data_IF_081008166567
#
_entry.id   IF_081008166567
#
_cell.length_a   1.000
_cell.length_b   1.000
_cell.length_c   1.000
_cell.angle_alpha   90.00
_cell.angle_beta   90.00
_cell.angle_gamma   90.00
#
_symmetry.space_group_name_H-M   'P 1'
#
loop_
_entity.id
_entity.type
_entity.pdbx_description
1 polymer ?
#
# COMPACT_ATOMS: atom_id res chain seq x y z
N UNK A 1 8.48 -28.71 -22.16
CA UNK A 1 8.43 -26.99 -21.65
C UNK A 1 9.05 -25.97 -21.89
N UNK A 2 8.79 -25.26 -22.45
CA UNK A 2 9.57 -23.92 -23.00
C UNK A 2 9.45 -23.07 -22.11
N UNK A 3 10.51 -22.44 -20.87
CA UNK A 3 10.53 -21.52 -20.03
C UNK A 3 10.19 -20.40 -21.01
N UNK A 4 9.26 -19.61 -20.57
CA UNK A 4 8.95 -18.15 -21.26
C UNK A 4 9.85 -17.35 -20.38
N UNK A 5 11.12 -16.95 -20.98
CA UNK A 5 11.61 -15.79 -20.59
C UNK A 5 10.97 -14.42 -20.56
N UNK A 6 10.81 -13.91 -19.60
CA UNK A 6 10.42 -12.93 -19.13
C UNK A 6 11.20 -11.18 -19.79
N UNK A 7 10.95 -11.41 -21.26
CA UNK A 7 11.40 -10.09 -21.70
C UNK A 7 10.46 -9.15 -21.01
N UNK A 8 11.30 -7.80 -20.45
CA UNK A 8 10.68 -7.15 -19.45
C UNK A 8 10.31 -6.50 -20.61
N UNK A 9 8.61 -6.10 -19.75
CA UNK A 9 7.64 -5.20 -20.71
C UNK A 9 8.51 -3.73 -20.99
N UNK A 10 8.73 -2.97 -22.33
CA UNK A 10 8.75 -1.99 -21.90
C UNK A 10 8.68 -0.71 -21.76
N UNK A 11 8.84 -0.20 -20.62
CA UNK A 11 8.34 0.92 -19.97
C UNK A 11 8.87 2.00 -20.74
N UNK A 12 8.21 3.35 -20.73
CA UNK A 12 8.53 4.68 -21.20
C UNK A 12 8.83 5.72 -20.00
N UNK A 13 9.53 6.85 -20.17
CA UNK A 13 9.49 7.81 -19.12
C UNK A 13 9.55 8.42 -19.91
N UNK A 14 8.98 9.79 -19.68
CA UNK A 14 8.83 10.62 -19.99
C UNK A 14 8.49 12.57 -19.73
N UNK A 15 8.59 13.93 -19.96
CA UNK A 15 7.95 14.56 -18.99
C UNK A 15 6.96 15.25 -20.26
N UNK A 16 5.79 15.46 -20.20
CA UNK A 16 4.75 16.30 -20.83
C UNK A 16 4.78 17.81 -20.87
N UNK A 17 5.24 18.15 -21.71
CA UNK A 17 5.16 19.94 -21.22
C UNK A 17 4.29 20.86 -22.37
N UNK A 18 3.50 19.80 -23.13
CA UNK A 18 2.73 20.64 -23.15
C UNK A 18 1.14 21.14 -23.00
N UNK A 19 1.51 20.99 -21.24
CA UNK A 19 0.32 21.70 -20.54
C UNK A 19 0.87 23.50 -19.60
N UNK A 20 0.49 23.78 -18.50
CA UNK A 20 1.12 24.82 -18.33
C UNK A 20 2.25 24.42 -17.20
N UNK A 21 1.70 23.32 -16.73
CA UNK A 21 3.60 22.76 -15.91
C UNK A 21 4.03 21.49 -16.55
N UNK A 22 5.15 21.71 -16.58
CA UNK A 22 5.49 19.94 -17.17
C UNK A 22 5.36 19.35 -16.04
N UNK A 23 4.46 17.75 -16.61
CA UNK A 23 4.49 16.64 -15.80
C UNK A 23 5.43 15.13 -16.10
N UNK A 24 5.85 14.88 -15.03
CA UNK A 24 7.27 14.08 -15.17
C UNK A 24 5.84 12.39 -14.99
N UNK A 25 5.82 11.59 -15.97
CA UNK A 25 5.06 10.58 -15.97
C UNK A 25 6.06 8.92 -16.66
N UNK A 26 5.56 8.20 -16.10
CA UNK A 26 6.15 6.59 -16.97
C UNK A 26 5.05 5.87 -17.09
N UNK A 27 4.98 5.32 -18.56
CA UNK A 27 3.78 4.35 -18.92
C UNK A 27 4.23 3.46 -19.30
N UNK A 28 3.59 2.38 -19.40
CA UNK A 28 3.66 1.03 -20.04
C UNK A 28 2.44 0.58 -20.70
N UNK A 29 2.45 0.34 -22.08
CA UNK A 29 1.58 -0.57 -22.74
C UNK A 29 0.71 -1.15 -22.12
N UNK A 30 -0.23 -1.27 -22.71
CA UNK A 30 -0.88 -2.53 -22.59
C UNK A 30 -0.79 -3.42 -23.12
N UNK A 31 -1.37 -5.14 -22.63
CA UNK A 31 -1.29 -6.46 -23.60
C UNK A 31 -2.33 -7.18 -24.39
N UNK A 32 -1.88 -7.29 -25.45
CA UNK A 32 -2.89 -7.95 -26.50
C UNK A 32 -3.79 -7.12 -27.19
N UNK A 33 -3.58 -5.50 -26.73
CA UNK A 33 -4.77 -4.31 -27.17
C UNK A 33 -5.32 -4.06 -26.84
N UNK A 34 -5.43 -4.32 -25.37
CA UNK A 34 -6.50 -4.10 -24.37
C UNK A 34 -6.77 -2.99 -23.77
N UNK A 35 -7.81 -2.18 -23.93
CA UNK A 35 -8.48 -0.95 -24.12
C UNK A 35 -8.64 -0.15 -22.97
N UNK A 36 -8.39 -0.23 -21.88
CA UNK A 36 -8.31 0.22 -20.57
C UNK A 36 -7.10 0.62 -20.04
N UNK A 37 -6.82 2.35 -19.32
CA UNK A 37 -5.82 2.78 -18.80
C UNK A 37 -6.04 2.86 -17.29
N UNK A 38 -5.22 2.69 -16.53
CA UNK A 38 -4.95 2.67 -14.84
C UNK A 38 -4.18 3.82 -14.74
N UNK A 39 -4.41 5.01 -13.97
CA UNK A 39 -3.42 6.36 -13.99
C UNK A 39 -3.38 5.54 -12.46
N UNK A 40 -2.01 6.01 -11.92
CA UNK A 40 -1.44 5.74 -11.33
C UNK A 40 -0.88 7.25 -9.93
N UNK A 41 -1.50 7.53 -8.99
CA UNK A 41 -1.51 8.79 -8.47
C UNK A 41 -0.13 8.20 -6.83
N UNK A 42 0.80 8.64 -7.25
CA UNK A 42 1.99 8.56 -6.09
C UNK A 42 1.34 9.23 -4.47
N UNK A 43 1.89 8.00 -3.25
CA UNK A 43 2.15 8.32 -2.28
C UNK A 43 3.19 9.55 -1.92
N UNK A 44 3.44 9.62 -0.85
CA UNK A 44 3.98 10.86 -0.24
C UNK A 44 5.76 10.41 -0.20
N UNK A 45 5.98 9.28 -0.63
CA UNK A 45 7.46 9.08 -1.39
C UNK A 45 7.74 9.78 -2.99
N UNK A 46 6.77 10.24 -3.09
CA UNK A 46 7.16 11.37 -4.21
C UNK A 46 7.73 12.50 -3.43
N UNK A 47 8.58 13.05 -4.10
CA UNK A 47 8.98 13.36 -5.62
C UNK A 47 9.86 12.27 -5.93
N UNK A 48 10.91 10.87 -5.37
CA UNK A 48 11.28 10.40 -5.15
C UNK A 48 10.69 8.77 -6.37
N UNK A 49 9.36 8.91 -6.07
CA UNK A 49 8.87 7.91 -6.48
C UNK A 49 7.88 7.64 -7.14
N UNK A 50 7.17 6.96 -8.34
CA UNK A 50 6.00 6.82 -8.74
C UNK A 50 4.97 6.29 -7.66
N UNK A 51 4.96 5.62 -6.74
CA UNK A 51 4.06 4.55 -6.22
C UNK A 51 3.61 3.31 -7.18
N UNK A 52 3.08 2.25 -6.47
CA UNK A 52 2.67 1.24 -6.63
C UNK A 52 4.17 0.69 -7.68
N UNK A 53 4.75 1.03 -7.69
CA UNK A 53 6.12 0.59 -9.09
C UNK A 53 7.41 -0.04 -8.76
N UNK A 54 6.91 -1.03 -7.23
CA UNK A 54 7.70 -2.24 -6.75
C UNK A 54 7.56 -3.42 -8.00
N UNK A 55 6.48 -3.56 -8.86
CA UNK A 55 6.40 -4.57 -10.09
C UNK A 55 4.81 -5.09 -9.38
N UNK A 56 4.18 -4.28 -8.79
CA UNK A 56 2.81 -5.22 -8.29
C UNK A 56 1.76 -5.13 -9.47
N UNK A 57 1.98 -4.27 -10.15
CA UNK A 57 0.96 -4.04 -11.10
C UNK A 57 1.60 -4.70 -12.71
N UNK A 58 2.88 -5.41 -12.53
CA UNK A 58 3.35 -5.66 -13.30
C UNK A 58 2.34 -6.99 -14.12
N UNK A 59 1.33 -7.54 -14.02
CA UNK A 59 0.25 -8.32 -14.83
C UNK A 59 -0.23 -7.67 -14.75
N UNK A 60 -1.02 -6.63 -15.09
CA UNK A 60 -2.09 -5.92 -15.48
C UNK A 60 -2.13 -5.85 -16.54
N UNK A 61 -3.19 -6.68 -17.26
CA UNK A 61 -2.93 -6.53 -19.05
C UNK A 61 -3.73 -4.85 -19.40
N UNK A 62 -3.78 -4.02 -18.77
CA UNK A 62 -4.03 -2.58 -19.43
C UNK A 62 -2.85 -1.67 -19.72
N UNK A 63 -3.47 -0.45 -20.09
CA UNK A 63 -1.98 0.49 -20.23
C UNK A 63 -1.92 1.23 -18.70
N UNK A 64 -1.07 1.21 -18.13
CA UNK A 64 -0.81 2.03 -17.04
C UNK A 64 -0.16 3.24 -17.23
N UNK A 65 -0.44 4.50 -16.39
CA UNK A 65 0.51 5.39 -16.79
C UNK A 65 0.31 5.82 -14.84
N UNK A 66 1.63 5.69 -15.09
CA UNK A 66 2.06 6.45 -13.83
C UNK A 66 2.57 7.92 -13.45
N UNK A 67 1.55 9.05 -12.69
CA UNK A 67 2.31 10.32 -12.88
C UNK A 67 2.62 10.85 -11.49
N UNK A 68 4.22 11.16 -11.52
CA UNK A 68 5.11 11.59 -10.63
C UNK A 68 4.61 13.27 -9.83
N UNK A 69 4.09 13.39 -8.64
CA UNK A 69 4.03 14.47 -8.03
C UNK A 69 5.30 15.43 -7.75
N UNK A 70 5.95 15.47 -8.67
CA UNK A 70 6.90 16.83 -8.15
C UNK A 70 6.84 18.03 -9.14
N UNK A 71 6.54 18.90 -7.90
CA UNK A 71 6.54 20.13 -8.92
C UNK A 71 7.22 20.88 -8.12
N UNK A 72 8.30 21.79 -9.26
CA UNK A 72 9.02 22.56 -7.95
C UNK A 72 9.86 22.09 -6.80
N UNK A 73 10.18 20.64 -7.01
CA UNK A 73 10.75 19.70 -6.07
C UNK A 73 9.89 18.89 -4.82
N UNK A 74 8.63 19.14 -4.91
CA UNK A 74 7.51 19.14 -4.38
C UNK A 74 6.50 18.71 -4.45
N UNK A 75 5.65 17.85 -3.45
CA UNK A 75 4.72 17.12 -2.97
C UNK A 75 3.63 18.45 -3.51
N UNK A 76 2.44 18.22 -4.37
CA UNK A 76 1.06 18.62 -4.41
C UNK A 76 -0.16 18.33 -4.25
N UNK A 77 -0.46 17.32 -3.98
CA UNK A 77 -1.46 16.25 -3.66
C UNK A 77 -1.93 16.83 -5.33
N UNK A 78 -1.45 16.47 -5.97
CA UNK A 78 -1.80 16.64 -7.74
C UNK A 78 -2.30 17.95 -7.87
N UNK A 79 -2.32 19.21 -6.98
CA UNK A 79 -3.60 20.04 -7.07
C UNK A 79 -3.19 21.61 -6.95
N UNK A 80 -2.28 21.56 -6.56
CA UNK A 80 -1.72 23.54 -6.13
C UNK A 80 -0.75 23.82 -6.05
N UNK A 81 0.00 24.94 -6.46
CA UNK A 81 1.59 25.36 -5.93
C UNK A 81 0.91 26.67 -5.48
N UNK A 82 1.61 27.20 -4.55
CA UNK A 82 1.68 28.56 -4.14
C UNK A 82 0.08 29.10 -4.50
N UNK A 83 -1.13 28.47 -3.94
CA UNK A 83 -2.35 28.94 -4.55
C UNK A 83 -2.62 28.43 -5.42
N UNK A 84 -2.32 28.30 -6.43
CA UNK A 84 -2.96 28.31 -8.25
C UNK A 84 -2.45 26.78 -7.87
N UNK A 85 -3.94 26.33 -8.79
CA UNK A 85 -4.14 24.59 -9.21
C UNK A 85 -3.97 24.59 -11.17
N UNK A 86 -2.61 25.14 -11.08
CA UNK A 86 -1.74 24.50 -12.28
C UNK A 86 -1.86 23.43 -12.17
N UNK A 87 -1.28 23.38 -11.59
CA UNK A 87 -1.09 21.41 -11.24
C UNK A 87 -2.39 20.52 -11.82
N UNK A 88 -2.95 20.63 -11.19
CA UNK A 88 -3.98 20.31 -11.54
C UNK A 88 -4.58 20.30 -12.81
N UNK A 89 -4.95 21.36 -13.55
CA UNK A 89 -5.01 21.47 -14.84
C UNK A 89 -4.53 20.54 -15.67
N UNK A 90 -2.65 20.83 -15.30
CA UNK A 90 -1.74 20.14 -16.50
C UNK A 90 -1.83 18.79 -16.35
N UNK A 91 -1.91 17.88 -15.21
CA UNK A 91 -2.04 16.83 -14.55
C UNK A 91 -3.07 16.02 -15.49
N UNK A 92 -4.63 16.92 -15.55
CA UNK A 92 -5.91 16.56 -16.24
C UNK A 92 -5.15 16.65 -17.53
N UNK A 93 -4.64 17.40 -17.85
CA UNK A 93 -4.48 17.32 -19.25
C UNK A 93 -3.47 16.45 -20.05
N UNK A 94 -2.23 16.39 -18.98
CA UNK A 94 -1.51 15.11 -19.17
C UNK A 94 -2.85 13.81 -19.58
N UNK A 95 -3.54 13.11 -18.86
CA UNK A 95 -4.05 12.16 -18.54
C UNK A 95 -5.09 11.97 -20.06
N UNK A 96 -5.70 13.43 -19.99
CA UNK A 96 -6.34 13.38 -21.32
C UNK A 96 -5.90 13.31 -22.52
N UNK A 97 -4.64 13.61 -22.54
CA UNK A 97 -4.12 13.46 -23.99
C UNK A 97 -3.75 12.14 -24.29
N UNK A 98 -3.30 10.90 -23.22
CA UNK A 98 -2.74 9.86 -23.06
C UNK A 98 -4.45 9.08 -23.18
N UNK A 99 -5.49 9.42 -22.84
CA UNK A 99 -6.50 8.99 -23.07
C UNK A 99 -6.95 8.89 -25.33
N UNK A 100 -6.95 10.23 -25.56
CA UNK A 100 -7.06 10.44 -27.11
C UNK A 100 -5.91 9.80 -27.82
N UNK A 101 -4.74 9.94 -27.38
CA UNK A 101 -3.78 9.00 -27.94
C UNK A 101 -3.93 7.46 -27.99
N UNK A 102 -4.53 6.57 -26.88
CA UNK A 102 -5.05 5.21 -26.88
C UNK A 102 -6.45 5.47 -27.81
N UNK A 103 -7.22 6.39 -28.08
CA UNK A 103 -8.50 6.39 -28.45
C UNK A 103 -9.37 5.70 -27.49
N UNK A 104 -9.11 5.91 -26.22
CA UNK A 104 -10.24 6.05 -24.79
C UNK A 104 -10.99 7.15 -24.23
N UNK A 105 -12.08 6.41 -23.59
CA UNK A 105 -11.95 7.52 -22.63
C UNK A 105 -12.43 7.68 -20.84
N UNK A 106 -13.03 8.61 -20.39
CA UNK A 106 -12.31 8.44 -19.10
C UNK A 106 -13.97 6.73 -18.66
N UNK A 107 -14.26 6.35 -19.15
CA UNK A 107 -15.21 5.20 -18.62
C UNK A 107 -14.41 3.83 -19.20
N UNK A 108 -13.44 4.23 -19.53
CA UNK A 108 -12.77 3.07 -19.76
C UNK A 108 -10.71 3.68 -18.75
N UNK A 109 -11.21 4.26 -17.61
CA UNK A 109 -10.53 4.62 -17.16
C UNK A 109 -10.42 4.17 -15.61
N UNK A 110 -9.68 3.84 -14.96
CA UNK A 110 -9.50 3.85 -13.51
C UNK A 110 -8.09 4.34 -12.96
N UNK A 111 -8.68 5.14 -12.19
CA UNK A 111 -7.67 5.70 -11.40
C UNK A 111 -7.12 5.32 -9.24
N UNK A 112 -5.64 5.07 -9.69
CA UNK A 112 -5.30 4.45 -8.66
C UNK A 112 -4.41 5.40 -7.49
N UNK A 113 -4.81 5.49 -6.14
CA UNK A 113 -3.78 5.87 -5.54
C UNK A 113 -3.68 5.29 -3.46
N UNK A 114 -3.07 5.52 -2.94
CA UNK A 114 -3.00 5.12 -1.52
C UNK A 114 -2.40 6.26 -0.76
N UNK A 115 -2.86 6.69 0.48
CA UNK A 115 -2.58 7.87 0.71
C UNK A 115 -2.79 8.75 0.39
N UNK A 116 -2.26 10.17 -0.12
CA UNK A 116 -2.04 11.14 -0.86
C UNK A 116 -2.75 10.85 -2.45
N UNK A 117 -1.98 9.89 -2.55
CA UNK A 117 -2.27 9.50 -4.16
C UNK A 117 -3.95 8.67 -4.16
N UNK A 118 -4.08 8.44 -2.99
CA UNK A 118 -6.02 8.11 -2.66
C UNK A 118 -6.77 8.93 -2.53
N UNK A 119 -6.65 10.01 -1.95
CA UNK A 119 -6.81 11.76 -2.36
C UNK A 119 -7.23 12.34 -3.30
N UNK A 120 -5.58 12.41 -4.49
CA UNK A 120 -5.73 12.55 -5.81
C UNK A 120 -6.67 12.03 -6.61
N UNK A 121 -6.63 10.28 -6.57
CA UNK A 121 -8.13 9.73 -7.58
C UNK A 121 -9.06 10.10 -7.16
N UNK A 122 -9.38 10.19 -5.56
CA UNK A 122 -10.93 10.99 -5.64
C UNK A 122 -11.18 11.91 -5.84
N UNK A 123 -10.40 13.03 -5.48
CA UNK A 123 -10.72 14.50 -6.53
C UNK A 123 -10.89 14.15 -8.15
N UNK A 124 -9.93 13.87 -8.52
CA UNK A 124 -9.90 14.13 -10.22
C UNK A 124 -11.14 12.82 -10.69
N UNK A 125 -11.45 11.62 -9.90
CA UNK A 125 -12.76 10.61 -10.31
C UNK A 125 -14.15 11.96 -10.42
N UNK A 126 -14.19 12.47 -9.10
CA UNK A 126 -15.48 13.21 -8.62
C UNK A 126 -15.54 14.33 -9.11
N UNK A 127 -14.18 15.46 -9.64
CA UNK A 127 -14.34 16.42 -10.23
C UNK A 127 -14.49 16.19 -11.73
N UNK A 128 -13.77 15.38 -12.40
CA UNK A 128 -13.67 15.10 -13.71
C UNK A 128 -14.36 14.08 -14.33
N UNK A 129 -15.24 13.04 -13.74
CA UNK A 129 -16.08 12.55 -14.46
C UNK A 129 -15.43 11.23 -14.49
N UNK A 130 -14.43 10.72 -13.99
CA UNK A 130 -13.53 9.28 -14.44
C UNK A 130 -14.73 8.05 -13.39
N UNK A 131 -14.61 7.32 -14.27
CA UNK A 131 -15.64 6.14 -14.11
C UNK A 131 -15.49 5.33 -12.75
N UNK A 132 -14.05 5.11 -12.65
CA UNK A 132 -13.34 3.86 -11.74
C UNK A 132 -12.61 4.15 -11.24
N UNK A 133 -12.51 3.85 -9.59
CA UNK A 133 -11.87 5.03 -8.53
C UNK A 133 -11.54 4.07 -7.55
N UNK A 134 -9.82 3.90 -7.11
CA UNK A 134 -9.43 2.76 -6.27
C UNK A 134 -9.04 3.64 -5.19
N UNK A 135 -9.37 3.97 -4.08
CA UNK A 135 -8.21 4.88 -3.06
C UNK A 135 -8.21 3.90 -1.56
N UNK A 136 -6.76 3.61 -1.26
CA UNK A 136 -6.48 3.36 0.23
C UNK A 136 -5.96 4.44 1.08
N UNK A 137 -7.16 4.03 1.76
CA UNK A 137 -6.16 5.38 3.27
C UNK A 137 -6.45 6.89 2.42
N UNK A 138 -7.36 7.32 1.64
CA UNK A 138 -6.93 9.05 1.55
C UNK A 138 -7.56 9.91 2.43
N UNK A 139 -6.63 11.25 2.67
CA UNK A 139 -6.94 11.95 3.33
C UNK A 139 -7.77 12.84 2.84
N UNK A 140 -8.81 13.32 3.49
CA UNK A 140 -10.31 14.15 3.30
C UNK A 140 -9.64 15.62 3.40
N UNK A 141 -9.35 15.71 4.70
CA UNK A 141 -9.10 17.61 5.45
C UNK A 141 -7.92 17.76 4.75
N UNK A 142 -7.14 17.97 3.38
CA UNK A 142 -6.05 17.74 3.03
C UNK A 142 -5.10 19.07 3.54
N UNK A 143 -5.44 20.04 3.39
CA UNK A 143 -5.15 21.64 4.07
C UNK A 143 -4.67 21.18 5.45
N UNK A 144 -5.25 20.93 6.80
CA UNK A 144 -5.23 20.09 7.82
C UNK A 144 -3.92 19.68 7.75
N UNK A 145 -4.21 18.34 7.20
CA UNK A 145 -3.05 17.34 7.07
C UNK A 145 -1.80 17.94 6.81
N UNK A 146 -1.66 18.58 5.69
CA UNK A 146 -0.34 19.03 5.33
C UNK A 146 0.64 20.22 6.04
N UNK A 147 -0.85 20.62 6.70
CA UNK A 147 -0.21 21.75 7.71
C UNK A 147 0.28 21.44 8.76
N UNK A 148 0.15 20.25 9.66
CA UNK A 148 0.64 19.71 10.36
C UNK A 148 1.59 18.45 10.64
N UNK A 149 1.27 17.74 9.54
CA UNK A 149 2.80 16.62 9.48
C UNK A 149 3.30 16.94 8.09
N UNK A 150 3.15 17.82 7.24
CA UNK A 150 4.21 18.08 6.05
C UNK A 150 3.91 19.35 6.18
N UNK A 151 4.67 20.38 6.67
CA UNK A 151 4.92 21.78 6.79
C UNK A 151 5.05 22.65 5.36
N UNK A 152 6.26 21.82 4.78
CA UNK A 152 6.85 22.18 3.83
C UNK A 152 6.30 21.79 2.28
N UNK A 153 5.03 20.74 2.80
CA UNK A 153 4.20 20.69 1.41
C UNK A 153 3.10 21.45 1.62
N UNK A 154 2.83 21.83 2.88
CA UNK A 154 1.77 23.27 3.29
C UNK A 154 2.22 24.79 2.49
N UNK A 155 3.58 24.71 2.53
CA UNK A 155 4.29 26.06 2.09
C UNK A 155 4.28 25.87 0.65
N UNK A 156 4.41 24.69 0.06
CA UNK A 156 4.68 24.89 -1.55
C UNK A 156 3.05 24.75 -1.99
N UNK A 157 2.18 24.18 -1.33
CA UNK A 157 0.76 24.19 -1.93
C UNK A 157 0.47 25.37 -2.32
N UNK A 158 0.19 26.01 -0.73
CA UNK A 158 -0.48 27.50 -0.75
C UNK A 158 0.17 28.78 -0.20
N UNK A 159 1.56 28.58 -0.80
CA UNK A 159 2.25 29.65 -0.39
C UNK A 159 3.08 30.16 0.56
N UNK A 160 3.89 30.99 1.30
CA UNK A 160 4.33 30.78 2.65
C UNK A 160 3.70 31.88 3.84
N UNK A 161 3.08 32.48 2.96
CA UNK A 161 2.36 33.75 4.22
C UNK A 161 0.80 33.14 3.91
N UNK A 162 0.65 31.52 3.91
CA UNK A 162 -0.98 31.05 3.60
C UNK A 162 -1.70 31.10 5.20
N UNK A 163 -2.96 31.50 5.60
CA UNK A 163 -3.02 31.50 6.91
C UNK A 163 -4.54 30.27 6.50
N UNK A 164 -5.09 30.78 7.24
CA UNK A 164 -6.64 29.69 7.73
C UNK A 164 -7.88 29.50 7.00
N UNK A 165 -7.52 30.19 5.83
CA UNK A 165 -8.98 30.65 4.90
C UNK A 165 -8.32 29.25 3.37
N UNK A 166 -7.22 29.49 3.30
CA UNK A 166 -6.24 28.19 2.05
C UNK A 166 -6.21 27.20 2.68
N UNK A 167 -6.12 26.60 4.15
CA UNK A 167 -6.30 25.84 4.57
C UNK A 167 -7.90 25.22 4.68
N UNK A 168 -8.57 25.99 4.89
CA UNK A 168 -10.02 25.48 5.03
C UNK A 168 -10.36 25.51 2.97
N UNK A 169 -10.27 26.24 2.40
CA UNK A 169 -10.68 25.58 1.09
C UNK A 169 -9.41 24.57 0.65
N UNK A 170 -8.54 23.63 0.80
CA UNK A 170 -8.08 22.84 0.67
C UNK A 170 -8.55 21.29 1.09
N UNK A 171 -9.19 21.60 2.59
CA UNK A 171 -10.09 20.77 3.43
C UNK A 171 -11.49 20.36 2.64
N UNK A 172 -11.88 21.62 2.02
CA UNK A 172 -13.33 21.34 1.72
C UNK A 172 -13.42 20.86 0.28
N UNK A 173 -12.40 20.68 -0.60
CA UNK A 173 -12.39 20.18 -1.88
C UNK A 173 -13.01 18.98 -1.89
N UNK A 174 -12.38 18.01 -1.25
CA UNK A 174 -12.75 16.67 -1.39
C UNK A 174 -13.79 16.20 -1.07
N UNK A 175 -14.78 16.66 0.35
CA UNK A 175 -15.84 16.53 1.30
C UNK A 175 -17.01 17.65 -0.01
N UNK A 176 -16.49 18.49 -0.45
CA UNK A 176 -17.66 19.25 -1.52
C UNK A 176 -17.82 18.30 -2.54
N UNK A 177 -17.12 17.73 -3.53
CA UNK A 177 -16.70 16.59 -4.07
C UNK A 177 -17.65 15.73 -3.88
N UNK A 178 -17.61 14.94 -3.05
CA UNK A 178 -18.14 13.86 -2.29
C UNK A 178 -19.75 14.37 -2.53
N UNK A 179 -19.80 15.69 -1.55
CA UNK A 179 -21.65 15.71 -1.43
C UNK A 179 -22.25 16.20 -2.42
N UNK A 180 -21.51 16.62 -3.78
CA UNK A 180 -22.22 17.59 -4.83
C UNK A 180 -22.99 16.29 -5.97
N UNK A 181 -22.37 15.29 -5.40
CA UNK A 181 -22.62 14.02 -6.21
C UNK A 181 -22.95 14.08 -7.62
N UNK A 182 -21.56 14.57 -8.40
CA UNK A 182 -22.26 15.20 -9.71
C UNK A 182 -21.74 13.62 -10.45
N UNK A 183 -21.32 12.74 -10.52
CA UNK A 183 -21.09 11.53 -10.81
C UNK A 183 -21.39 10.85 -9.95
N UNK A 184 -22.81 10.52 -9.58
CA UNK A 184 -23.03 9.52 -8.73
C UNK A 184 -22.94 7.66 -9.57
N UNK A 185 -23.01 7.61 -10.57
CA UNK A 185 -22.51 6.82 -11.36
C UNK A 185 -21.69 6.01 -11.67
N UNK A 186 -20.15 6.80 -10.58
CA UNK A 186 -18.78 6.61 -10.43
C UNK A 186 -18.55 5.04 -9.64
N UNK A 187 -17.37 3.98 -10.02
CA UNK A 187 -17.26 2.89 -8.98
C UNK A 187 -16.02 3.26 -8.51
N UNK A 188 -16.72 3.35 -6.70
CA UNK A 188 -15.80 3.74 -6.06
C UNK A 188 -15.48 2.52 -5.08
N UNK A 189 -13.71 2.52 -4.80
CA UNK A 189 -13.51 1.28 -3.99
C UNK A 189 -12.69 2.29 -2.85
N UNK A 190 -13.36 2.31 -1.86
CA UNK A 190 -11.95 2.85 -0.81
C UNK A 190 -11.78 2.00 0.18
N UNK A 191 -10.90 1.88 0.42
CA UNK A 191 -10.13 0.58 1.37
C UNK A 191 -9.43 1.46 3.07
N UNK A 192 -9.70 0.92 3.93
CA UNK A 192 -9.10 1.58 5.48
C UNK A 192 -8.87 0.35 6.09
N UNK A 193 -8.48 1.06 7.57
CA UNK A 193 -8.36 0.40 8.68
C UNK A 193 -8.39 1.05 10.27
N UNK A 194 -8.98 0.31 10.80
CA UNK A 194 -9.78 0.76 12.33
C UNK A 194 -8.03 1.16 13.12
N UNK A 195 -7.40 0.53 12.39
CA UNK A 195 -5.49 0.37 13.31
C UNK A 195 -4.64 1.71 12.40
N UNK A 196 -5.42 2.09 11.58
CA UNK A 196 -5.24 3.73 11.04
C UNK A 196 -5.26 4.98 11.34
N UNK A 197 -4.41 5.63 12.38
CA UNK A 197 -4.84 6.55 12.87
C UNK A 197 -5.18 7.70 12.81
N UNK A 198 -5.23 7.54 11.36
CA UNK A 198 -5.91 8.80 10.16
C UNK A 198 -7.73 8.63 9.80
N UNK A 199 -7.88 7.24 10.56
CA UNK A 199 -9.13 6.78 10.05
C UNK A 199 -10.27 7.50 10.41
N UNK A 200 -10.38 7.78 11.63
CA UNK A 200 -11.15 8.85 12.52
C UNK A 200 -11.41 9.92 12.20
N UNK A 201 -10.59 10.95 11.61
CA UNK A 201 -10.22 11.88 11.41
C UNK A 201 -10.78 12.57 10.36
N UNK A 202 -9.99 11.59 8.89
CA UNK A 202 -10.13 11.66 7.78
C UNK A 202 -11.17 10.83 6.68
N UNK A 203 -11.32 9.71 7.53
CA UNK A 203 -11.86 8.85 6.68
C UNK A 203 -13.58 8.57 6.89
N UNK A 204 -13.85 8.43 8.02
CA UNK A 204 -15.12 8.40 8.87
C UNK A 204 -16.39 9.17 9.07
N UNK A 205 -15.90 10.64 9.01
CA UNK A 205 -16.82 11.60 9.05
C UNK A 205 -17.21 11.65 7.57
N UNK A 206 -16.93 11.05 6.16
CA UNK A 206 -17.50 11.53 5.02
C UNK A 206 -17.91 10.22 4.90
N UNK A 207 -17.93 9.36 5.42
CA UNK A 207 -18.06 7.89 4.72
C UNK A 207 -19.85 7.78 4.58
N UNK A 208 -20.58 8.52 5.24
CA UNK A 208 -22.17 8.59 4.85
C UNK A 208 -22.60 9.86 3.48
N UNK A 209 -21.60 10.23 3.04
CA UNK A 209 -21.59 11.23 2.05
C UNK A 209 -21.47 10.63 0.84
N UNK A 210 -21.16 9.20 0.51
CA UNK A 210 -20.91 8.70 -0.12
C UNK A 210 -22.37 7.64 -0.95
N UNK A 211 -23.53 7.26 0.57
CA UNK A 211 -24.63 7.12 0.44
C UNK A 211 -25.63 7.17 -1.05
N UNK A 212 -25.12 8.54 -1.58
CA UNK A 212 -25.89 9.02 -2.94
C UNK A 212 -24.97 8.36 -3.93
N UNK A 213 -24.35 6.95 -4.00
CA UNK A 213 -23.32 6.66 -5.27
C UNK A 213 -24.03 5.23 -5.69
N UNK A 214 -24.28 4.97 -6.61
CA UNK A 214 -24.97 4.01 -7.09
C UNK A 214 -23.68 2.65 -7.33
N UNK A 215 -23.04 3.12 -7.00
CA UNK A 215 -21.88 1.84 -6.36
C UNK A 215 -20.48 2.12 -6.03
N UNK A 216 -21.18 2.52 -5.03
CA UNK A 216 -19.80 2.68 -3.38
C UNK A 216 -19.28 1.47 -2.49
N UNK A 217 -17.98 1.33 -2.50
CA UNK A 217 -17.94 -0.35 -1.67
C UNK A 217 -16.68 0.71 -0.85
N UNK A 218 -16.76 -0.26 0.57
CA UNK A 218 -15.95 0.02 1.33
C UNK A 218 -15.13 -1.26 1.73
N UNK A 219 -14.03 -1.22 1.90
CA UNK A 219 -13.63 -2.69 2.36
C UNK A 219 -12.61 -1.97 3.41
N UNK A 220 -12.82 -2.43 4.92
CA UNK A 220 -12.61 -2.49 6.09
C UNK A 220 -11.22 -2.87 6.38
N UNK A 221 -10.66 -3.18 7.04
CA UNK A 221 -9.29 -4.44 6.52
C UNK A 221 -8.86 -3.79 8.38
N UNK A 222 -9.63 -5.33 9.30
CA UNK A 222 -9.03 -5.32 10.50
C UNK A 222 -8.21 -6.51 10.64
N UNK A 223 -6.50 -6.34 10.32
CA UNK A 223 -5.67 -7.45 10.49
C UNK A 223 -4.96 -6.84 11.92
N UNK A 224 -4.51 -7.74 12.12
CA UNK A 224 -3.29 -7.64 12.64
C UNK A 224 -1.83 -7.57 12.08
N UNK A 225 -1.48 -7.63 10.42
CA UNK A 225 -0.74 -7.52 10.00
C UNK A 225 -0.86 -5.72 9.11
N UNK A 226 -1.87 -4.87 9.89
CA UNK A 226 -2.20 -3.82 9.43
C UNK A 226 -2.47 -2.86 10.88
N UNK A 227 -0.82 -2.40 11.03
CA UNK A 227 -1.10 -1.77 12.66
C UNK A 227 -0.75 -0.84 12.37
N UNK A 228 -0.40 -0.02 11.48
CA UNK A 228 -0.91 1.43 10.93
C UNK A 228 -1.02 1.85 9.22
N UNK A 229 -1.34 3.48 9.28
CA UNK A 229 -1.56 3.84 8.06
C UNK A 229 -0.68 3.37 6.86
N UNK A 230 0.44 2.89 7.32
CA UNK A 230 1.46 2.78 6.08
C UNK A 230 1.28 1.18 5.59
N UNK A 231 0.50 -0.07 6.02
CA UNK A 231 0.31 -0.67 6.03
C UNK A 231 -1.05 -0.81 5.11
N UNK A 232 -1.91 -0.05 5.64
CA UNK A 232 -3.33 -0.57 4.46
C UNK A 232 -3.61 -1.04 3.06
N UNK A 233 -2.74 -0.44 2.39
CA UNK A 233 -2.47 -0.76 0.98
C UNK A 233 -1.76 -1.59 0.81
N UNK A 234 -0.37 -1.66 1.27
CA UNK A 234 0.30 -3.16 1.49
C UNK A 234 -0.43 -4.34 1.73
N UNK A 235 -0.86 -4.39 2.75
CA UNK A 235 -1.95 -5.70 3.29
C UNK A 235 -2.83 -5.72 1.71
N UNK A 236 -3.62 -4.86 1.50
CA UNK A 236 -4.81 -4.76 0.42
C UNK A 236 -4.04 -5.31 -1.03
N UNK A 237 -2.86 -4.86 -1.08
CA UNK A 237 -2.51 -5.56 -2.77
C UNK A 237 -3.04 -6.82 -4.07
N UNK A 238 -3.63 -8.14 -3.39
CA UNK A 238 -4.38 -9.11 -3.72
C UNK A 238 -5.81 -8.45 -3.89
N UNK A 239 -6.70 -8.11 -3.16
CA UNK A 239 -7.86 -6.96 -3.33
C UNK A 239 -8.11 -5.96 -4.36
N UNK A 240 -6.57 -5.03 -4.18
CA UNK A 240 -6.76 -4.04 -5.58
C UNK A 240 -6.56 -4.86 -6.51
N UNK A 241 -5.26 -5.51 -6.82
CA UNK A 241 -5.70 -5.85 -7.91
C UNK A 241 -6.74 -7.26 -8.54
N UNK A 242 -6.89 -7.59 -7.55
CA UNK A 242 -8.56 -8.21 -7.74
C UNK A 242 -9.77 -7.39 -8.62
N UNK A 243 -9.78 -5.98 -8.10
CA UNK A 243 -10.60 -5.34 -8.42
C UNK A 243 -10.42 -4.59 -9.98
N UNK A 244 -9.05 -4.39 -9.63
CA UNK A 244 -8.63 -4.17 -11.10
C UNK A 244 -8.70 -4.78 -12.33
N UNK A 245 -8.50 -5.99 -12.04
CA UNK A 245 -8.51 -6.88 -13.64
C UNK A 245 -9.93 -7.43 -13.55
N UNK A 246 -10.68 -6.94 -12.83
CA UNK A 246 -12.41 -6.69 -13.07
C UNK A 246 -12.40 -5.50 -13.44
N UNK A 247 -12.31 -4.20 -13.00
CA UNK A 247 -12.46 -3.10 -13.77
C UNK A 247 -11.69 -3.25 -15.37
N UNK A 248 -10.47 -3.82 -15.59
CA UNK A 248 -9.93 -3.86 -16.70
C UNK A 248 -11.19 -4.48 -17.71
N UNK A 249 -11.29 -5.49 -17.22
CA UNK A 249 -12.53 -6.61 -18.25
C UNK A 249 -13.73 -5.85 -18.36
N UNK A 250 -14.56 -4.70 -17.85
CA UNK A 250 -15.38 -3.51 -17.67
C UNK A 250 -16.55 -4.52 -16.58
N UNK A 251 -16.00 -4.98 -15.79
CA UNK A 251 -16.46 -5.41 -14.77
C UNK A 251 -16.46 -4.98 -13.43
N UNK A 252 -17.95 -3.94 -13.03
CA UNK A 252 -17.22 -3.05 -12.00
C UNK A 252 -18.37 -3.80 -10.93
N UNK A 253 -17.16 -4.59 -9.83
CA UNK A 253 -18.02 -5.80 -8.59
C UNK A 253 -18.68 -4.48 -7.71
N UNK A 254 -20.30 -4.89 -7.51
CA UNK A 254 -20.70 -4.38 -6.41
C UNK A 254 -20.53 -5.44 -5.04
N UNK A 255 -19.56 -4.36 -4.34
CA UNK A 255 -18.81 -5.58 -2.86
C UNK A 255 -19.86 -4.90 -1.67
N UNK A 256 -19.91 -3.65 -1.49
CA UNK A 256 -20.56 -2.68 -0.76
C UNK A 256 -19.71 -2.44 0.71
N UNK A 257 -20.47 -2.50 1.93
CA UNK A 257 -19.44 -2.52 3.12
C UNK A 257 -19.04 -3.99 3.27
N UNK A 258 -17.55 -4.25 2.96
CA UNK A 258 -17.20 -5.74 3.77
C UNK A 258 -16.48 -5.41 5.15
N UNK A 259 -15.99 -6.46 5.99
CA UNK A 259 -14.62 -6.19 6.97
C UNK A 259 -13.67 -7.49 6.38
N UNK A 260 -12.51 -7.22 6.07
CA UNK A 260 -11.40 -8.12 6.09
C UNK A 260 -10.26 -8.27 6.79
N UNK A 261 -9.65 -9.18 7.10
CA UNK A 261 -8.45 -9.40 7.93
C UNK A 261 -8.50 -10.47 8.72
N UNK A 262 -8.88 -11.41 8.19
CA UNK A 262 -9.26 -12.88 8.62
C UNK A 262 -8.11 -13.75 9.18
N UNK A 263 -6.70 -13.17 9.32
CA UNK A 263 -5.34 -13.75 9.68
C UNK A 263 -5.74 -13.98 10.87
N UNK A 264 -5.09 -15.42 11.48
CA UNK A 264 -4.62 -15.30 12.63
C UNK A 264 -3.43 -15.88 13.41
N UNK A 265 -2.10 -15.30 13.20
CA UNK A 265 -0.88 -15.34 12.97
C UNK A 265 -0.87 -16.53 14.63
N UNK A 266 -2.13 -16.91 15.31
CA UNK A 266 -1.81 -17.66 16.59
C UNK A 266 -2.57 -18.88 16.15
N UNK A 267 -2.68 -19.16 15.12
CA UNK A 267 -3.77 -20.56 14.43
C UNK A 267 -2.94 -21.25 15.25
N UNK A 268 -3.80 -22.50 15.43
CA UNK A 268 -2.90 -23.89 15.61
C UNK A 268 -2.59 -24.69 14.54
N UNK A 269 -1.43 -24.98 13.89
CA UNK A 269 -1.44 -25.98 12.89
C UNK A 269 -1.21 -27.18 13.56
N UNK A 270 -1.16 -28.11 14.52
CA UNK A 270 -0.08 -28.87 14.76
C UNK A 270 -0.58 -29.99 13.85
N UNK A 271 -2.37 -30.03 14.01
CA UNK A 271 -2.91 -31.04 13.12
C UNK A 271 -2.68 -31.07 11.30
N UNK A 272 -2.44 -29.93 11.11
CA UNK A 272 -1.52 -29.53 9.60
C UNK A 272 -0.05 -29.73 9.17
N UNK A 273 0.62 -29.67 10.63
CA UNK A 273 1.76 -29.61 10.54
C UNK A 273 1.99 -31.38 10.37
N UNK A 274 1.68 -31.55 11.61
CA UNK A 274 1.50 -33.53 11.46
C UNK A 274 1.23 -34.06 10.22
N UNK A 275 0.22 -33.85 9.79
CA UNK A 275 -0.63 -34.25 8.63
C UNK A 275 0.85 -34.18 7.30
N UNK A 276 1.16 -33.28 7.18
CA UNK A 276 2.39 -32.64 5.54
C UNK A 276 3.42 -33.48 6.34
N UNK A 277 4.49 -33.24 7.47
CA UNK A 277 4.94 -34.10 7.96
C UNK A 277 5.49 -36.01 7.31
N UNK A 278 3.81 -36.34 7.87
CA UNK A 278 3.41 -37.76 7.22
C UNK A 278 3.60 -38.02 5.94
N UNK A 279 3.07 -36.83 4.97
CA UNK A 279 2.41 -37.20 3.43
C UNK A 279 3.77 -36.17 2.68
N UNK A 280 4.25 -35.43 2.56
CA UNK A 280 4.97 -34.39 2.24
C UNK A 280 6.42 -35.38 1.95
N UNK A 281 6.81 -35.00 0.47
CA UNK A 281 7.84 -35.88 -0.45
C UNK A 281 9.31 -35.36 0.60
N UNK A 282 9.77 -36.31 0.56
CA UNK A 282 11.32 -36.00 1.27
C UNK A 282 12.04 -35.14 1.45
N UNK A 283 12.11 -34.23 2.02
CA UNK A 283 12.96 -33.24 1.57
C UNK A 283 12.32 -31.57 1.22
N UNK A 284 10.69 -31.86 0.92
CA UNK A 284 10.13 -30.38 0.51
C UNK A 284 9.48 -29.99 1.48
N UNK A 285 9.25 -30.24 2.87
CA UNK A 285 8.14 -29.93 3.83
C UNK A 285 9.53 -29.18 5.25
N UNK A 286 9.40 -28.43 6.02
CA UNK A 286 9.87 -28.41 7.32
C UNK A 286 9.06 -27.35 7.81
N UNK A 287 9.00 -27.92 8.94
CA UNK A 287 8.04 -26.83 9.91
C UNK A 287 8.51 -25.90 10.37
N UNK A 288 7.51 -24.63 10.72
CA UNK A 288 7.95 -23.48 10.96
C UNK A 288 8.24 -23.29 12.39
N UNK A 289 9.00 -22.67 12.97
CA UNK A 289 9.68 -22.68 13.95
C UNK A 289 8.79 -22.37 15.05
N UNK A 290 8.68 -23.33 16.13
CA UNK A 290 7.86 -22.86 17.57
C UNK A 290 9.06 -21.96 18.40
N UNK A 291 8.34 -20.95 18.73
CA UNK A 291 9.51 -19.75 19.15
C UNK A 291 9.06 -19.39 20.97
N UNK A 292 9.70 -19.65 21.64
CA UNK A 292 9.72 -19.32 22.84
C UNK A 292 10.54 -17.93 23.24
N UNK A 293 10.73 -16.94 23.85
CA UNK A 293 10.88 -15.90 24.28
C UNK A 293 11.48 -15.90 25.59
N UNK A 294 11.93 -15.71 26.31
CA UNK A 294 13.03 -15.49 27.70
C UNK A 294 13.52 -14.22 27.66
N UNK A 295 12.84 -13.26 27.85
CA UNK A 295 13.22 -11.63 28.74
C UNK A 295 14.06 -11.96 30.01
N UNK A 296 15.30 -11.50 29.80
CA UNK A 296 16.01 -11.25 31.64
C UNK A 296 17.16 -10.43 31.48
N UNK A 297 16.35 -9.15 31.77
CA UNK A 297 17.08 -7.76 32.02
C UNK A 297 17.15 -7.23 30.60
N UNK A 298 18.36 -7.05 30.03
CA UNK A 298 18.69 -6.10 29.00
C UNK A 298 18.79 -7.20 27.82
N UNK A 299 18.57 -8.53 28.11
CA UNK A 299 18.68 -10.10 27.18
C UNK A 299 17.12 -10.51 26.04
N UNK A 300 17.28 -10.71 25.70
CA UNK A 300 16.33 -11.41 25.08
C UNK A 300 16.54 -12.79 24.38
N UNK A 301 16.87 -13.66 24.76
CA UNK A 301 16.93 -15.36 24.48
C UNK A 301 15.78 -15.48 23.48
N UNK A 302 15.52 -16.44 22.70
CA UNK A 302 14.51 -17.28 21.59
C UNK A 302 15.21 -18.35 21.81
N UNK A 303 14.14 -19.44 21.98
CA UNK A 303 14.57 -20.52 21.79
C UNK A 303 13.28 -21.43 21.61
N UNK A 304 13.28 -22.75 20.83
CA UNK A 304 12.19 -23.42 20.54
C UNK A 304 12.71 -24.70 19.65
N UNK A 305 11.56 -25.11 19.02
CA UNK A 305 12.28 -26.20 17.90
C UNK A 305 11.65 -25.69 16.72
N UNK A 306 11.93 -26.89 15.76
CA UNK A 306 11.84 -26.90 14.09
C UNK A 306 12.54 -28.05 13.48
N UNK A 307 11.47 -29.25 13.16
CA UNK A 307 11.48 -30.30 12.76
C UNK A 307 11.74 -30.58 11.15
N UNK A 308 12.65 -30.99 10.79
CA UNK A 308 13.27 -31.43 9.51
C UNK A 308 14.20 -29.89 8.90
N UNK A 309 14.53 -29.27 9.74
CA UNK A 309 15.14 -28.12 9.28
C UNK A 309 16.51 -28.20 9.91
N UNK A 310 17.47 -27.05 9.17
CA UNK A 310 19.11 -26.79 9.99
C UNK A 310 19.26 -25.75 9.64
N UNK A 311 18.47 -24.49 9.59
CA UNK A 311 18.61 -23.28 10.52
C UNK A 311 17.70 -22.55 10.69
N UNK A 312 17.36 -21.78 11.81
CA UNK A 312 15.94 -20.62 11.69
C UNK A 312 16.40 -19.48 11.50
N UNK A 313 15.98 -18.55 10.65
CA UNK A 313 16.43 -16.84 10.53
C UNK A 313 15.21 -16.08 11.32
N UNK A 314 16.00 -15.14 11.45
CA UNK A 314 15.05 -14.03 11.77
C UNK A 314 15.32 -12.12 11.30
N UNK A 315 14.34 -12.23 10.90
CA UNK A 315 13.81 -10.52 10.14
C UNK A 315 13.11 -9.64 10.86
N UNK A 316 13.44 -8.33 11.00
CA UNK A 316 12.84 -7.67 11.50
C UNK A 316 12.42 -6.44 10.48
N UNK A 317 11.16 -5.70 10.51
CA UNK A 317 10.83 -4.64 9.33
C UNK A 317 11.55 -5.00 7.94
N UNK A 318 11.50 -6.08 7.66
CA UNK A 318 12.48 -6.91 5.98
C UNK A 318 13.64 -6.69 6.24
N UNK A 319 14.52 -6.58 7.22
CA UNK A 319 15.65 -6.97 7.04
C UNK A 319 15.97 -7.58 7.96
N UNK A 320 16.54 -8.71 7.57
CA UNK A 320 17.94 -9.93 8.56
C UNK A 320 18.64 -9.58 9.76
N UNK A 321 18.11 -9.78 10.66
CA UNK A 321 18.40 -9.79 12.45
C UNK A 321 19.74 -10.83 12.48
N UNK A 322 19.99 -12.41 12.25
CA UNK A 322 20.87 -13.07 12.32
C UNK A 322 19.64 -14.51 11.76
N UNK A 323 20.47 -15.66 12.19
CA UNK A 323 20.10 -16.94 12.00
C UNK A 323 20.70 -17.85 13.46
N UNK A 324 20.62 -18.77 13.56
CA UNK A 324 20.88 -19.64 14.02
C UNK A 324 20.41 -21.33 13.44
N UNK A 325 21.54 -22.40 13.96
CA UNK A 325 21.67 -23.80 13.59
C UNK A 325 20.19 -24.60 14.62
N UNK A 326 19.76 -25.39 13.53
CA UNK A 326 18.62 -26.83 14.73
C UNK A 326 19.56 -27.77 14.88
N UNK A 327 19.60 -28.32 16.41
CA UNK A 327 20.08 -29.36 16.97
C UNK A 327 19.56 -30.69 16.27
N UNK A 328 20.36 -31.67 15.80
CA UNK A 328 19.75 -33.01 15.94
C UNK A 328 18.21 -33.31 16.19
N UNK A 329 18.01 -33.04 17.39
CA UNK A 329 16.85 -33.31 18.10
C UNK A 329 15.42 -32.06 17.63
N UNK A 330 16.10 -31.60 16.97
CA UNK A 330 15.01 -30.39 16.76
C UNK A 330 14.99 -29.13 17.21
N UNK A 331 15.76 -28.93 18.63
CA UNK A 331 16.05 -27.80 18.97
C UNK A 331 16.85 -26.76 18.75
N UNK A 332 16.77 -25.28 18.89
CA UNK A 332 17.37 -24.14 18.33
C UNK A 332 17.48 -22.81 19.70
N UNK A 333 18.31 -22.36 19.54
CA UNK A 333 18.49 -21.45 20.47
C UNK A 333 19.02 -20.08 19.85
N UNK A 334 18.57 -18.80 20.11
CA UNK A 334 19.32 -18.01 19.79
C UNK A 334 19.29 -16.76 19.96
N UNK A 335 20.50 -16.25 20.21
CA UNK A 335 20.70 -14.24 21.15
C UNK A 335 20.84 -13.10 20.00
N UNK A 336 20.70 -12.27 20.25
CA UNK A 336 21.30 -11.22 19.07
C UNK A 336 22.45 -10.55 19.89
N UNK A 337 23.62 -10.34 19.01
CA UNK A 337 24.71 -10.33 19.46
C UNK A 337 25.00 -8.73 19.94
N UNK A 338 23.92 -7.65 19.65
CA UNK A 338 24.28 -6.05 19.99
C UNK A 338 22.89 -6.27 20.75
N UNK A 339 22.50 -5.18 22.05
CA UNK A 339 21.08 -5.04 22.33
C UNK A 339 19.66 -4.95 21.40
N UNK A 340 18.98 -4.89 22.31
CA UNK A 340 17.18 -4.47 21.05
C UNK A 340 17.54 -2.81 21.81
N UNK A 341 16.84 -1.88 20.80
CA UNK A 341 16.55 -0.33 21.18
C UNK A 341 14.99 -0.96 22.11
N UNK A 342 15.09 -0.13 23.32
CA UNK A 342 13.93 -0.06 23.94
C UNK A 342 13.00 0.46 22.88
N UNK A 343 11.67 -0.63 23.38
CA UNK A 343 10.10 -0.51 22.91
C UNK A 343 9.59 -2.01 22.30
N UNK A 344 8.47 -1.77 21.41
CA UNK A 344 8.39 -3.13 21.24
C UNK A 344 8.57 -3.51 19.93
N UNK A 345 9.12 -4.80 19.73
CA UNK A 345 10.08 -5.29 18.36
C UNK A 345 8.92 -6.83 17.85
N UNK A 346 8.90 -6.83 16.86
CA UNK A 346 8.18 -7.75 16.11
C UNK A 346 9.55 -8.51 15.14
N UNK A 347 9.61 -9.51 15.12
CA UNK A 347 10.36 -10.37 14.68
C UNK A 347 9.63 -11.55 13.27
N UNK A 348 9.90 -11.36 12.22
CA UNK A 348 9.60 -12.32 11.80
C UNK A 348 10.25 -13.64 11.21
N UNK A 349 10.39 -14.88 11.78
CA UNK A 349 11.31 -16.08 11.88
C UNK A 349 10.74 -17.37 10.77
N UNK A 350 11.91 -17.86 10.24
CA UNK A 350 11.10 -19.48 9.49
C UNK A 350 12.59 -20.16 9.28
N UNK A 351 12.54 -21.57 9.21
CA UNK A 351 13.32 -22.45 9.02
C UNK A 351 13.69 -23.11 7.49
N UNK A 352 14.74 -23.43 7.71
CA UNK A 352 14.75 -24.27 6.31
C UNK A 352 15.81 -25.22 6.40
N UNK A 353 15.44 -26.24 5.68
CA UNK A 353 16.13 -27.29 5.94
C UNK A 353 17.48 -27.48 4.87
N UNK A 354 17.92 -28.78 4.34
CA UNK A 354 19.19 -29.30 3.93
C UNK A 354 18.88 -29.18 2.06
N UNK A 355 17.66 -28.90 1.86
CA UNK A 355 17.56 -28.62 0.84
C UNK A 355 16.82 -27.28 0.16
N UNK A 356 17.55 -26.43 1.42
CA UNK A 356 16.85 -24.92 0.99
C UNK A 356 15.26 -24.34 0.93
N UNK A 357 14.48 -25.60 1.35
CA UNK A 357 12.89 -25.25 1.56
C UNK A 357 13.01 -24.60 2.40
N UNK A 358 12.07 -23.35 2.31
CA UNK A 358 11.86 -22.59 3.46
C UNK A 358 10.33 -23.04 4.39
N UNK A 359 10.30 -22.92 5.49
CA UNK A 359 9.24 -23.30 5.63
C UNK A 359 8.28 -22.08 6.04
N UNK A 360 6.91 -22.00 6.62
CA UNK A 360 6.23 -20.70 6.43
C UNK A 360 6.87 -20.38 7.56
N UNK A 361 5.81 -18.66 7.60
CA UNK A 361 6.88 -17.46 8.63
C UNK A 361 6.15 -17.65 9.92
N UNK A 362 6.87 -17.53 10.96
CA UNK A 362 5.80 -17.34 12.45
C UNK A 362 6.43 -16.24 12.86
N UNK A 363 5.48 -15.58 13.56
CA UNK A 363 6.01 -13.95 14.16
C UNK A 363 6.01 -13.94 15.45
N UNK A 364 6.87 -13.56 16.23
CA UNK A 364 7.08 -13.10 17.24
C UNK A 364 7.41 -11.78 17.75
N UNK A 365 6.53 -11.42 18.89
CA UNK A 365 6.39 -9.78 19.23
C UNK A 365 7.00 -9.89 20.75
N UNK A 366 7.76 -9.19 20.67
CA UNK A 366 8.58 -9.05 22.67
C UNK A 366 8.94 -7.47 22.75
N UNK A 367 8.68 -7.04 24.26
CA UNK A 367 9.08 -5.36 24.25
C UNK A 367 10.74 -5.82 25.20
N UNK A 368 11.58 -5.01 24.66
CA UNK A 368 13.09 -4.54 25.33
C UNK A 368 12.49 -3.26 26.01
N UNK A 369 13.48 -3.27 27.06
CA UNK A 369 12.97 -2.42 28.69
C UNK A 369 14.25 -1.38 27.78
N UNK A 370 14.25 -0.33 28.53
CA UNK A 370 15.41 0.52 28.49
C UNK A 370 16.54 0.31 29.82
N UNK A 371 17.80 0.68 29.65
CA UNK A 371 18.46 0.13 30.43
C UNK A 371 18.29 1.72 31.14
N UNK A 372 18.09 1.45 32.58
CA UNK A 372 17.90 2.48 33.57
C UNK A 372 20.06 2.86 33.98
N UNK A 373 20.36 4.11 33.01
CA UNK A 373 21.64 4.43 33.18
C UNK A 373 21.70 4.48 34.66
N UNK A 374 21.64 3.59 35.58
CA UNK A 374 21.49 4.17 37.33
C UNK A 374 23.18 4.38 37.61
N UNK A 375 23.82 5.25 37.24
CA UNK A 375 25.41 5.64 38.06
C UNK A 375 24.85 7.18 38.46
#
# INVERSE_FOLDING_TARGET
MATMSSKGRRMFTGTDTSGELPVEYRFRPARNGNRHLVVVFANFNAPNDYGWSNGVLDNLRANVLWIRDRFDGHNSYYLCGNGDFAVERSVLATVDRFLDALGLTRDSCTLLGSSKGASAALHYGLAHGFKNIVAAAPQFSIGTYVREVHPRTARAMMGDDFGEDDVRELDARLPDLVRAERHRGANIYLLSSPADAQYDSQIRPHLLHFDGYDNFNFIFTDSPFVPDHTRVAGRNVPVVIGILNLLIDGIAPRIGFVRNGYEDPAADRTALDTYLEATAAPGTWVSPPVVTTLASGETVNFMGTAREAVTVQFWENGRYVGKTGVGADGTWAWKRDTTWPPGRHTLRTFATNAHGVESERTTVTFTAEAVDAHV
#
